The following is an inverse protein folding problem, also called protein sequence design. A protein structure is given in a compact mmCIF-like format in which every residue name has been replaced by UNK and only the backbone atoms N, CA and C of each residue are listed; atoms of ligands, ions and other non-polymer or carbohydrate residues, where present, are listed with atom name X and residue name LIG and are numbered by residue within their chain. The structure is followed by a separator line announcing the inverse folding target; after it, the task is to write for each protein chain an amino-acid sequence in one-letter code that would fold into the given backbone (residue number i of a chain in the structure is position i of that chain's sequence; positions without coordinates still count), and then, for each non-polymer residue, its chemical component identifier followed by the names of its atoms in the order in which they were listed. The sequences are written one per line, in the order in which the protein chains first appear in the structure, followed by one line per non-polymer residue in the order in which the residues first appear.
data_IF_889198885569
#
_entry.id   IF_889198885569
#
_cell.length_a   1.000
_cell.length_b   1.000
_cell.length_c   1.000
_cell.angle_alpha   90.00
_cell.angle_beta   90.00
_cell.angle_gamma   90.00
#
_symmetry.space_group_name_H-M   'P 1'
#
loop_
_entity.id
_entity.type
_entity.pdbx_description
1 polymer ?
#
# COMPACT_ATOMS: atom_id res chain seq x y z
N UNK A 1 -6.05 1.94 26.64
CA UNK A 1 -6.33 2.29 24.90
C UNK A 1 -4.99 2.04 24.32
N UNK A 2 -5.18 1.36 23.17
CA UNK A 2 -3.87 0.74 22.29
C UNK A 2 -3.17 2.52 21.94
N UNK A 3 -1.99 2.81 22.10
CA UNK A 3 -0.98 3.58 21.92
C UNK A 3 -1.35 4.31 20.68
N UNK A 4 -1.84 3.57 19.40
CA UNK A 4 -1.89 3.56 18.16
C UNK A 4 -3.25 4.22 17.67
N UNK A 5 -4.40 4.19 18.79
CA UNK A 5 -5.70 4.38 18.31
C UNK A 5 -6.00 5.65 18.11
N UNK A 6 -6.34 6.53 17.04
CA UNK A 6 -6.34 7.75 16.70
C UNK A 6 -4.90 9.07 16.41
N UNK A 7 -4.15 7.70 16.14
CA UNK A 7 -2.34 8.46 15.58
C UNK A 7 -2.72 8.38 14.31
N UNK A 8 -2.14 9.15 13.69
CA UNK A 8 -1.87 10.04 12.18
C UNK A 8 -0.52 10.14 11.50
N UNK A 9 -0.15 9.02 10.53
CA UNK A 9 1.32 9.10 10.16
C UNK A 9 1.15 10.21 9.06
N UNK A 10 2.42 10.94 8.61
CA UNK A 10 2.42 11.66 7.75
C UNK A 10 2.59 10.84 6.18
N UNK A 11 2.06 11.92 5.51
CA UNK A 11 0.94 11.55 4.31
C UNK A 11 2.39 10.93 3.23
N UNK A 12 2.44 9.90 2.45
CA UNK A 12 3.01 9.26 1.55
C UNK A 12 2.87 9.25 0.37
N UNK A 13 3.15 9.53 -0.58
CA UNK A 13 3.94 10.10 -2.07
C UNK A 13 3.87 8.71 -2.87
N UNK A 14 2.80 8.01 -3.95
CA UNK A 14 3.64 6.83 -4.40
C UNK A 14 3.16 7.62 -6.33
N UNK A 15 4.06 7.22 -7.42
CA UNK A 15 4.24 6.92 -8.17
C UNK A 15 3.38 5.85 -9.36
N UNK A 16 2.36 5.75 -9.71
CA UNK A 16 1.56 5.05 -10.31
C UNK A 16 2.48 4.74 -11.71
N UNK A 17 2.97 3.48 -11.49
CA UNK A 17 3.83 2.89 -12.53
C UNK A 17 2.70 2.11 -13.86
N UNK A 18 2.50 2.54 -14.98
CA UNK A 18 1.39 1.81 -15.76
C UNK A 18 1.92 1.02 -16.22
N UNK A 19 3.20 0.59 -16.17
CA UNK A 19 3.98 -1.02 -17.08
C UNK A 19 3.82 -1.80 -15.26
N UNK A 20 4.03 -1.67 -14.49
CA UNK A 20 3.66 -2.22 -13.03
C UNK A 20 2.16 -2.39 -13.00
N UNK A 21 1.13 -1.40 -13.30
CA UNK A 21 -0.17 -1.76 -13.05
C UNK A 21 -0.72 -2.74 -14.31
N UNK A 22 0.00 -3.13 -15.23
CA UNK A 22 -0.42 -3.54 -16.38
C UNK A 22 0.26 -5.18 -16.08
N UNK A 23 1.29 -5.26 -15.45
CA UNK A 23 1.31 -6.58 -14.96
C UNK A 23 0.82 -7.11 -14.16
N UNK A 24 0.22 -6.14 -13.18
CA UNK A 24 -0.68 -6.69 -11.61
C UNK A 24 -1.37 -6.96 -12.68
N UNK A 25 -2.62 -5.91 -13.23
CA UNK A 25 -3.37 -6.75 -13.74
C UNK A 25 -3.69 -8.06 -14.25
N UNK A 26 -2.94 -8.12 -15.49
CA UNK A 26 -2.40 -9.52 -15.84
C UNK A 26 -2.35 -11.21 -14.78
N UNK A 27 -1.57 -10.36 -13.15
CA UNK A 27 -1.34 -11.96 -12.60
C UNK A 27 -2.59 -11.84 -11.69
N UNK A 28 -3.51 -10.71 -11.38
CA UNK A 28 -4.70 -11.35 -10.94
C UNK A 28 -5.77 -11.77 -11.94
N UNK A 29 -5.35 -11.74 -13.25
CA UNK A 29 -6.86 -12.40 -14.60
C UNK A 29 -7.30 -10.74 -14.70
N UNK A 30 -7.08 -9.64 -14.21
CA UNK A 30 -7.80 -8.22 -15.19
C UNK A 30 -7.55 -7.85 -16.28
N UNK A 31 -8.21 -6.83 -16.98
CA UNK A 31 -7.80 -6.52 -18.22
C UNK A 31 -7.12 -4.82 -17.83
N UNK A 32 -5.72 -5.30 -18.38
CA UNK A 32 -5.19 -3.64 -18.06
C UNK A 32 -5.63 -2.95 -18.60
N UNK A 33 -6.24 -3.25 -19.96
CA UNK A 33 -6.80 -1.72 -20.70
C UNK A 33 -8.32 -1.12 -19.73
N UNK A 34 -8.24 -1.38 -18.46
CA UNK A 34 -9.71 -1.18 -17.89
C UNK A 34 -9.40 0.16 -16.61
N UNK A 35 -8.04 0.32 -16.55
CA UNK A 35 -6.93 1.19 -15.54
C UNK A 35 -6.38 0.38 -14.84
N UNK A 36 -6.46 1.36 -13.14
CA UNK A 36 -5.65 0.89 -11.94
C UNK A 36 -6.47 -0.08 -11.50
N UNK A 37 -6.25 -1.60 -11.01
CA UNK A 37 -7.06 -2.40 -10.44
C UNK A 37 -7.31 -1.76 -9.05
N UNK A 38 -8.52 -2.02 -8.47
CA UNK A 38 -8.50 -1.34 -7.02
C UNK A 38 -7.71 -2.04 -5.89
N UNK A 39 -7.25 -3.36 -6.34
CA UNK A 39 -6.13 -4.03 -5.25
C UNK A 39 -4.73 -3.67 -5.62
N UNK A 40 -4.58 -3.20 -6.96
CA UNK A 40 -3.12 -2.48 -7.20
C UNK A 40 -3.29 -1.33 -5.98
N UNK A 41 -3.94 -0.77 -5.60
CA UNK A 41 -3.67 0.54 -4.34
C UNK A 41 -3.33 -0.01 -3.07
N UNK A 42 -4.56 -1.41 -2.97
CA UNK A 42 -3.94 -1.83 -1.60
C UNK A 42 -2.77 -2.39 -1.58
N UNK A 43 -2.29 -3.07 -2.73
CA UNK A 43 -1.01 -3.63 -2.32
C UNK A 43 0.25 -2.83 -2.18
N UNK A 44 0.23 -1.79 -3.27
CA UNK A 44 1.20 -0.82 -4.02
C UNK A 44 1.39 0.19 -2.92
N UNK A 45 0.03 0.57 -2.11
CA UNK A 45 -0.17 2.09 -1.19
C UNK A 45 0.66 0.94 -0.03
N UNK A 46 0.54 -0.27 0.29
CA UNK A 46 0.90 -1.11 2.05
C UNK A 46 2.37 -0.72 1.52
N UNK A 47 3.08 -1.12 0.66
CA UNK A 47 4.54 -0.72 0.44
C UNK A 47 4.87 0.48 1.07
N UNK A 48 4.08 1.43 0.63
CA UNK A 48 4.82 2.84 0.60
C UNK A 48 4.72 3.53 2.53
N UNK A 49 3.57 3.03 3.29
CA UNK A 49 3.03 3.10 4.12
C UNK A 49 3.63 2.09 5.42
N UNK A 50 4.41 0.23 5.06
CA UNK A 50 5.33 -0.53 5.50
C UNK A 50 6.39 0.36 6.58
N UNK A 51 7.17 1.32 6.15
CA UNK A 51 8.08 1.94 6.58
C UNK A 51 7.55 2.25 8.24
N UNK A 52 6.83 2.94 7.88
CA UNK A 52 5.85 3.93 8.93
C UNK A 52 5.63 2.72 10.29
N UNK A 53 4.48 2.10 9.49
CA UNK A 53 4.24 0.55 10.35
C UNK A 53 5.15 0.45 11.14
N UNK A 54 6.65 -0.42 10.35
CA UNK A 54 7.60 -1.15 11.47
C UNK A 54 8.43 -0.16 12.04
N UNK A 55 8.43 1.39 11.58
CA UNK A 55 9.05 1.97 12.17
C UNK A 55 8.52 2.91 13.70
N UNK A 56 7.25 2.31 13.84
CA UNK A 56 6.58 2.90 15.14
C UNK A 56 6.67 1.67 16.04
N UNK A 57 7.45 1.98 17.26
CA UNK A 57 7.36 1.12 18.57
C UNK A 57 6.46 1.11 19.22
N UNK A 58 5.81 2.03 19.33
CA UNK A 58 3.70 2.26 20.22
C UNK A 58 2.99 0.90 18.93
N UNK A 59 3.67 0.74 17.45
CA UNK A 59 2.69 -0.18 16.36
C UNK A 59 2.68 -1.63 17.44
N UNK A 60 4.02 -1.91 18.01
CA UNK A 60 4.48 -3.28 18.21
C UNK A 60 4.23 -4.55 17.53
N UNK A 61 4.50 -4.14 16.20
CA UNK A 61 4.47 -5.10 15.08
C UNK A 61 6.08 -5.91 14.97
N UNK A 62 5.66 -7.44 15.70
CA UNK A 62 6.74 -8.08 15.45
C UNK A 62 6.74 -9.04 14.43
N UNK A 63 7.61 -9.50 14.11
CA UNK A 63 8.03 -10.20 12.79
C UNK A 63 8.48 -11.74 12.82
#
# INVERSE_FOLDING_TARGET
MAAVAGKTYPAVQIEIDTERVADFARAIGSNPSDGVPPTFAAVYSLGATVPQLFGDQDAAVDF
#
